data_IF_088355652184
#
_entry.id   IF_088355652184
#
_cell.length_a   1.000
_cell.length_b   1.000
_cell.length_c   1.000
_cell.angle_alpha   90.00
_cell.angle_beta   90.00
_cell.angle_gamma   90.00
#
_symmetry.space_group_name_H-M   'P 1'
#
loop_
_entity.id
_entity.type
_entity.pdbx_description
1 polymer ?
#
# COMPACT_ATOMS: atom_id res chain seq x y z
N UNK A 1 20.79 15.27 -28.05
CA UNK A 1 20.39 13.32 -28.45
C UNK A 1 20.40 12.04 -27.44
N UNK A 2 20.62 12.54 -26.25
CA UNK A 2 21.14 10.87 -25.54
C UNK A 2 20.74 10.94 -24.38
N UNK A 3 19.62 11.66 -23.96
CA UNK A 3 19.07 11.56 -22.09
C UNK A 3 17.78 10.81 -22.02
N UNK A 4 17.33 9.99 -23.04
CA UNK A 4 16.16 8.67 -22.56
C UNK A 4 16.97 7.04 -22.73
N UNK A 5 18.00 6.98 -23.22
CA UNK A 5 18.50 5.31 -23.02
C UNK A 5 18.29 4.86 -21.70
N UNK A 6 19.26 5.88 -20.41
CA UNK A 6 19.49 5.74 -19.35
C UNK A 6 18.01 5.00 -18.83
N UNK A 7 17.15 5.67 -18.87
CA UNK A 7 16.05 5.93 -18.40
C UNK A 7 15.31 4.00 -18.39
N UNK A 8 15.18 4.23 -20.04
CA UNK A 8 14.30 2.85 -20.40
C UNK A 8 15.19 1.37 -19.83
N UNK A 9 16.41 1.75 -19.58
CA UNK A 9 17.05 0.42 -18.91
C UNK A 9 17.04 0.49 -17.49
N UNK A 10 16.95 1.32 -17.24
CA UNK A 10 16.87 1.38 -15.60
C UNK A 10 15.19 1.04 -15.12
N UNK A 11 14.04 0.88 -15.78
CA UNK A 11 12.67 0.66 -16.09
C UNK A 11 13.16 -0.91 -16.12
N UNK A 12 13.84 -0.59 -17.50
CA UNK A 12 14.01 -2.66 -17.37
C UNK A 12 14.24 -3.52 -16.26
N UNK A 13 15.46 -3.05 -16.34
CA UNK A 13 15.96 -3.69 -14.68
C UNK A 13 15.11 -3.79 -13.76
N UNK A 14 14.12 -2.87 -13.39
CA UNK A 14 13.05 -2.61 -12.41
C UNK A 14 12.06 -3.86 -12.54
N UNK A 15 11.90 -3.71 -13.90
CA UNK A 15 10.90 -4.73 -14.50
C UNK A 15 11.63 -6.24 -14.22
N UNK A 16 12.96 -6.65 -14.44
CA UNK A 16 13.12 -8.17 -14.78
C UNK A 16 13.58 -8.52 -13.04
N UNK A 17 13.87 -7.18 -11.54
CA UNK A 17 13.81 -7.64 -10.70
C UNK A 17 12.20 -7.99 -10.25
N UNK A 18 11.07 -7.53 -10.88
CA UNK A 18 9.96 -7.38 -10.26
C UNK A 18 9.28 -9.02 -11.06
N UNK A 19 10.23 -9.20 -11.77
CA UNK A 19 9.64 -11.02 -12.41
C UNK A 19 9.94 -11.95 -11.66
N UNK A 20 11.35 -11.56 -11.00
CA UNK A 20 11.62 -12.99 -10.03
C UNK A 20 11.36 -12.90 -8.82
N UNK A 21 10.49 -12.00 -8.44
CA UNK A 21 9.49 -12.08 -7.47
C UNK A 21 8.16 -12.04 -7.71
N UNK A 22 7.74 -13.10 -8.43
CA UNK A 22 6.41 -13.67 -8.82
C UNK A 22 5.85 -14.64 -8.46
N UNK A 23 6.33 -15.18 -7.41
CA UNK A 23 5.80 -16.29 -6.59
C UNK A 23 5.58 -15.32 -5.31
N UNK A 24 5.86 -14.56 -4.89
CA UNK A 24 5.10 -14.05 -3.73
C UNK A 24 3.72 -12.76 -3.66
N UNK A 25 2.92 -13.39 -3.11
CA UNK A 25 1.89 -12.24 -2.82
C UNK A 25 2.17 -10.68 -1.99
N UNK A 26 2.48 -9.67 -2.39
CA UNK A 26 2.48 -8.53 -1.81
C UNK A 26 1.10 -7.97 -1.89
N UNK A 27 1.04 -7.38 -0.52
CA UNK A 27 0.06 -6.77 0.31
C UNK A 27 0.77 -5.13 1.10
N UNK A 28 0.02 -4.38 0.21
CA UNK A 28 0.20 -2.87 0.77
C UNK A 28 -1.00 -2.17 1.38
N UNK A 29 -0.79 -2.00 2.56
CA UNK A 29 -1.67 -1.79 3.83
C UNK A 29 -1.23 0.02 3.94
N UNK A 30 -2.18 0.51 3.64
CA UNK A 30 -2.08 2.44 3.88
C UNK A 30 -2.65 2.20 5.27
N UNK A 31 -2.02 2.52 5.96
CA UNK A 31 -2.79 3.30 7.25
C UNK A 31 -2.70 4.57 7.10
N UNK A 32 -4.22 5.35 7.32
CA UNK A 32 -4.58 6.40 7.05
C UNK A 32 -5.69 6.58 5.78
N UNK A 33 -6.00 5.89 5.37
CA UNK A 33 -6.40 5.36 3.82
C UNK A 33 -7.60 6.27 3.68
N UNK A 34 -7.92 6.97 5.01
CA UNK A 34 -9.10 7.94 5.04
C UNK A 34 -8.83 9.29 4.75
N UNK A 35 -7.38 9.41 5.08
CA UNK A 35 -6.58 10.80 5.32
C UNK A 35 -6.03 11.73 3.75
N UNK A 36 -6.47 13.18 3.68
CA UNK A 36 -5.78 14.01 2.13
C UNK A 36 -4.65 13.23 2.04
N UNK A 37 -3.44 12.61 2.57
CA UNK A 37 -2.54 11.98 1.81
C UNK A 37 -2.64 11.10 1.19
N UNK A 38 -3.37 10.27 1.71
CA UNK A 38 -3.73 9.16 0.84
C UNK A 38 -4.63 9.09 -0.54
N UNK A 39 -5.79 10.10 -0.79
CA UNK A 39 -6.47 10.68 -1.42
C UNK A 39 -5.40 11.27 -2.46
N UNK A 40 -4.63 12.02 -2.09
CA UNK A 40 -4.07 13.03 -2.87
C UNK A 40 -3.20 12.75 -3.45
N UNK A 41 -2.14 11.92 -2.97
CA UNK A 41 -0.47 11.47 -3.50
C UNK A 41 -0.35 9.99 -3.44
N UNK A 42 -0.67 9.18 -2.25
CA UNK A 42 -0.72 7.85 -2.00
C UNK A 42 -1.23 6.81 -2.87
N UNK A 43 -2.86 7.02 -3.45
CA UNK A 43 -3.35 6.38 -4.05
C UNK A 43 -3.05 7.23 -5.86
N UNK A 44 -3.28 7.67 -5.68
CA UNK A 44 -2.31 8.34 -7.41
C UNK A 44 -1.14 7.52 -7.94
N UNK A 45 -0.61 7.90 -6.67
CA UNK A 45 0.90 7.00 -6.60
C UNK A 45 1.17 5.84 -7.49
N UNK A 46 0.27 4.84 -6.37
CA UNK A 46 0.18 3.59 -6.45
C UNK A 46 -0.95 3.12 -8.06
N UNK A 47 -1.23 3.97 -8.17
CA UNK A 47 -2.10 4.10 -9.77
C UNK A 47 -1.16 3.45 -10.89
N UNK A 48 -0.49 5.29 -10.66
CA UNK A 48 1.02 5.00 -11.71
C UNK A 48 1.87 3.85 -11.57
N UNK A 49 1.98 3.32 -10.33
CA UNK A 49 2.72 2.49 -10.33
C UNK A 49 2.10 1.32 -10.85
N UNK A 50 0.82 0.97 -10.41
CA UNK A 50 0.47 -0.19 -11.06
C UNK A 50 0.49 0.21 -12.76
N UNK A 51 -0.63 1.00 -13.24
CA UNK A 51 -0.48 1.52 -14.45
C UNK A 51 0.86 0.94 -15.65
N UNK A 52 2.08 1.18 -15.27
CA UNK A 52 3.47 1.25 -15.71
C UNK A 52 3.94 -0.04 -15.05
N UNK A 53 3.41 -0.91 -15.34
CA UNK A 53 3.77 -1.89 -14.52
C UNK A 53 5.11 -2.15 -13.36
N UNK A 54 5.30 -0.84 -12.64
CA UNK A 54 6.49 -1.10 -11.78
C UNK A 54 5.93 -1.97 -10.34
N UNK A 55 5.01 -2.29 -9.68
CA UNK A 55 4.46 -3.62 -9.02
C UNK A 55 4.98 -5.11 -9.26
N UNK A 56 4.92 -5.75 -8.57
CA UNK A 56 4.98 -7.40 -8.83
C UNK A 56 3.68 -7.79 -9.05
N UNK A 57 3.43 -8.49 -10.37
CA UNK A 57 2.12 -9.01 -10.90
C UNK A 57 0.82 -9.01 -9.38
N UNK A 58 0.87 -9.80 -8.57
CA UNK A 58 0.37 -10.43 -7.44
C UNK A 58 0.22 -9.15 -6.29
N UNK A 59 0.42 -7.71 -6.46
CA UNK A 59 0.31 -7.24 -5.30
C UNK A 59 -1.13 -6.68 -5.24
N UNK A 60 -1.97 -6.34 -3.75
CA UNK A 60 -3.23 -5.58 -3.20
C UNK A 60 -2.65 -4.97 -2.59
N UNK A 61 -3.69 -3.98 -2.43
CA UNK A 61 -3.98 -2.92 -1.82
C UNK A 61 -5.08 -2.97 -0.41
N UNK A 62 -4.77 -2.54 0.60
CA UNK A 62 -5.70 -2.56 2.36
C UNK A 62 -5.68 -1.25 2.62
N UNK A 63 -6.53 -0.66 2.65
CA UNK A 63 -6.59 0.80 3.24
C UNK A 63 -7.17 0.47 4.50
N UNK A 64 -6.42 1.01 5.25
CA UNK A 64 -7.02 1.24 7.03
C UNK A 64 -7.17 2.27 7.68
N UNK A 65 -8.38 2.80 8.22
CA UNK A 65 -8.37 3.63 8.80
C UNK A 65 -9.75 3.44 9.76
N UNK A 66 -9.86 4.93 11.44
CA UNK A 66 -11.39 4.85 11.97
C UNK A 66 -12.58 5.18 10.99
N UNK A 67 -12.25 5.64 9.77
CA UNK A 67 -13.81 5.97 9.22
C UNK A 67 -14.40 5.29 8.55
N UNK A 68 -15.29 4.95 8.67
CA UNK A 68 -16.76 4.19 8.01
C UNK A 68 -16.65 4.46 6.49
N UNK A 69 -15.90 4.17 6.00
CA UNK A 69 -15.73 4.36 4.20
C UNK A 69 -15.78 3.10 3.67
N UNK A 70 -16.41 2.97 1.73
CA UNK A 70 -16.07 2.11 1.35
C UNK A 70 -15.47 2.87 0.06
N UNK A 71 -14.68 1.02 -0.40
CA UNK A 71 -13.42 1.37 -1.08
C UNK A 71 -13.83 2.83 -2.44
N UNK A 72 -15.05 2.29 -2.83
CA UNK A 72 -16.14 3.18 -4.16
C UNK A 72 -15.64 5.10 -3.67
N UNK A 73 -15.98 5.50 -2.21
CA UNK A 73 -15.88 6.55 -2.25
C UNK A 73 -14.61 6.71 -1.46
N UNK A 74 -13.09 6.59 -1.57
CA UNK A 74 -11.78 6.07 -1.55
C UNK A 74 -11.22 6.83 -3.03
N UNK A 75 -11.78 5.88 -4.30
CA UNK A 75 -12.08 5.70 -5.78
C UNK A 75 -12.03 7.29 -6.07
N UNK A 76 -13.29 7.35 -5.55
CA UNK A 76 -14.07 9.24 -6.18
C UNK A 76 -13.33 10.28 -5.80
N UNK A 77 -13.04 10.08 -4.40
CA UNK A 77 -11.94 10.76 -3.94
C UNK A 77 -10.81 11.39 -4.26
N UNK A 78 -9.84 10.29 -4.87
CA UNK A 78 -8.68 10.20 -5.31
C UNK A 78 -9.05 10.60 -6.96
N UNK A 79 -9.40 10.34 -7.28
CA UNK A 79 -9.77 9.89 -9.26
C UNK A 79 -9.36 11.30 -10.09
N UNK A 80 -9.31 12.69 -9.06
CA UNK A 80 -9.21 13.77 -9.71
C UNK A 80 -7.60 14.29 -9.72
N UNK A 81 -6.49 13.34 -9.17
CA UNK A 81 -5.45 13.06 -8.67
C UNK A 81 -4.83 11.78 -9.30
N UNK A 82 -5.23 11.50 -9.98
CA UNK A 82 -4.64 10.03 -10.80
C UNK A 82 -4.73 10.65 -12.13
N UNK A 83 -5.05 11.65 -12.84
CA UNK A 83 -4.74 12.49 -13.94
C UNK A 83 -5.19 10.78 -15.22
N UNK A 84 -6.40 10.54 -14.91
CA UNK A 84 -6.84 9.11 -15.70
C UNK A 84 -6.41 9.80 -17.31
N UNK A 85 -6.02 8.90 -18.35
CA UNK A 85 -6.40 8.80 -20.14
C UNK A 85 -7.33 8.04 -19.93
N UNK A 86 -8.56 8.99 -20.53
CA UNK A 86 -9.78 8.09 -21.12
C UNK A 86 -10.64 7.31 -20.31
N UNK A 87 -11.82 6.32 -20.19
CA UNK A 87 -11.61 4.82 -19.49
C UNK A 87 -11.03 3.90 -19.86
N UNK A 88 -10.25 3.45 -18.59
CA UNK A 88 -9.04 3.11 -18.51
C UNK A 88 -9.28 1.34 -17.59
N UNK A 89 -9.39 0.75 -18.77
CA UNK A 89 -9.74 -0.86 -18.01
C UNK A 89 -8.68 -0.63 -16.92
N UNK A 90 -7.33 -0.67 -17.19
CA UNK A 90 -6.39 -1.10 -15.93
C UNK A 90 -6.71 -0.18 -14.76
N UNK A 91 -7.69 0.75 -14.65
CA UNK A 91 -7.83 1.83 -13.92
C UNK A 91 -8.99 0.66 -12.78
N UNK A 92 -9.81 0.20 -13.55
CA UNK A 92 -10.77 -0.74 -12.91
C UNK A 92 -10.09 -1.99 -12.44
N UNK A 93 -9.21 -2.53 -13.11
CA UNK A 93 -8.14 -3.60 -12.55
C UNK A 93 -7.56 -3.17 -11.26
N UNK A 94 -6.89 -1.73 -11.07
CA UNK A 94 -6.53 -1.41 -10.03
C UNK A 94 -7.31 -1.25 -8.55
N UNK A 95 -8.47 -0.40 -8.84
CA UNK A 95 -9.28 -0.74 -7.91
C UNK A 95 -10.38 -2.04 -7.54
N UNK A 96 -10.25 -2.64 -8.16
CA UNK A 96 -10.89 -4.50 -8.22
C UNK A 96 -9.91 -5.08 -6.77
N UNK A 97 -8.36 -4.43 -6.44
CA UNK A 97 -7.24 -5.14 -5.76
C UNK A 97 -7.00 -3.94 -4.71
N UNK A 98 -7.96 -3.12 -4.43
CA UNK A 98 -8.30 -2.42 -3.48
C UNK A 98 -9.47 -2.82 -2.35
N UNK A 99 -9.30 -3.13 -1.11
CA UNK A 99 -9.45 -3.72 -0.22
C UNK A 99 -10.10 -2.75 0.96
N UNK A 100 -10.89 -2.80 1.99
CA UNK A 100 -10.66 -1.51 3.31
C UNK A 100 -10.95 -2.43 4.45
N UNK A 101 -10.39 -1.97 5.33
CA UNK A 101 -10.51 -2.21 6.76
C UNK A 101 -11.15 -1.06 7.94
N UNK A 102 -12.17 -1.17 8.30
CA UNK A 102 -11.87 -0.10 9.71
C UNK A 102 -10.95 -0.85 10.93
N UNK A 103 -10.59 0.67 11.60
CA UNK A 103 -10.01 0.29 12.16
C UNK A 103 -9.66 1.17 13.31
N UNK A 104 -9.20 1.07 14.69
CA UNK A 104 -8.56 2.64 15.46
C UNK A 104 -6.93 2.24 15.82
N UNK A 105 -6.52 2.97 15.51
CA UNK A 105 -5.06 3.12 15.54
C UNK A 105 -4.49 2.97 17.07
N UNK A 106 -4.90 2.74 18.05
CA UNK A 106 -4.51 2.29 19.51
C UNK A 106 -5.47 1.29 19.98
N UNK A 107 -6.34 0.65 19.40
CA UNK A 107 -7.03 -0.29 19.93
C UNK A 107 -6.32 -1.34 18.90
N UNK A 108 -5.57 -1.94 19.90
CA UNK A 108 -4.40 -3.58 19.00
C UNK A 108 -5.63 -4.31 18.72
N UNK A 109 -7.05 -4.76 19.33
CA UNK A 109 -7.54 -5.94 18.85
C UNK A 109 -7.99 -5.61 16.99
N UNK A 110 -7.96 -4.80 16.64
CA UNK A 110 -8.75 -3.80 15.21
C UNK A 110 -7.32 -3.81 14.38
N UNK A 111 -5.85 -4.36 15.06
CA UNK A 111 -4.61 -4.94 13.91
C UNK A 111 -5.15 -6.52 14.10
N UNK A 112 -4.97 -6.86 15.02
CA UNK A 112 -5.32 -8.61 14.80
C UNK A 112 -6.83 -8.97 13.42
N UNK A 113 -7.87 -8.02 13.56
CA UNK A 113 -9.06 -8.06 12.58
C UNK A 113 -8.33 -8.21 11.14
N UNK A 114 -7.62 -6.67 11.21
CA UNK A 114 -6.71 -6.32 10.11
C UNK A 114 -6.05 -7.71 9.17
N UNK A 115 -5.08 -8.30 10.43
CA UNK A 115 -4.18 -9.50 10.26
C UNK A 115 -5.13 -10.48 9.45
N UNK A 116 -6.14 -11.03 10.65
CA UNK A 116 -7.41 -12.01 9.97
C UNK A 116 -7.76 -11.57 8.67
N UNK A 117 -7.83 -10.11 8.05
CA UNK A 117 -8.69 -10.04 6.85
C UNK A 117 -7.61 -10.66 5.79
N UNK A 118 -6.38 -9.90 5.52
CA UNK A 118 -5.35 -10.18 5.26
C UNK A 118 -5.25 -11.94 4.82
N UNK A 119 -5.09 -12.45 6.10
CA UNK A 119 -4.72 -13.67 6.35
C UNK A 119 -5.75 -14.72 5.16
N UNK A 120 -7.31 -14.19 5.63
CA UNK A 120 -8.38 -15.04 5.09
C UNK A 120 -8.07 -14.81 3.48
N UNK A 121 -7.89 -14.08 2.94
CA UNK A 121 -7.44 -13.89 1.54
C UNK A 121 -6.14 -14.26 0.64
N UNK A 122 -5.36 -14.60 1.54
CA UNK A 122 -3.81 -14.23 1.00
C UNK A 122 -3.21 -15.05 1.70
N UNK A 123 -3.39 -15.88 2.46
CA UNK A 123 -2.91 -16.06 3.40
C UNK A 123 -1.67 -16.06 4.61
N UNK A 124 -0.64 -16.50 5.13
CA UNK A 124 0.23 -16.01 5.95
C UNK A 124 1.57 -15.85 5.26
N UNK A 125 2.17 -16.51 3.91
CA UNK A 125 3.25 -16.43 3.20
C UNK A 125 3.10 -15.72 2.31
N UNK A 126 3.13 -14.27 2.89
CA UNK A 126 3.13 -13.02 2.17
C UNK A 126 4.33 -12.02 2.24
N UNK A 127 4.13 -11.37 1.26
CA UNK A 127 5.32 -9.80 1.90
C UNK A 127 4.43 -8.66 2.01
N UNK A 128 4.82 -8.11 3.45
CA UNK A 128 3.87 -6.89 3.49
C UNK A 128 4.28 -5.85 3.66
N UNK A 129 3.61 -4.78 3.34
CA UNK A 129 4.01 -3.13 3.71
C UNK A 129 3.07 -2.75 4.06
N UNK A 130 3.51 -1.54 5.19
CA UNK A 130 2.45 -0.89 5.51
C UNK A 130 2.89 0.79 5.54
N UNK A 131 2.67 1.39 4.46
CA UNK A 131 2.23 2.78 4.79
C UNK A 131 1.96 3.38 5.42
N UNK A 132 2.57 4.35 6.58
CA UNK A 132 2.12 5.68 7.21
C UNK A 132 1.47 6.87 6.60
N UNK A 133 0.32 6.42 6.08
CA UNK A 133 0.05 8.29 5.76
C UNK A 133 -1.00 8.70 7.41
N UNK A 134 -0.57 8.52 7.96
CA UNK A 134 -1.06 9.21 9.39
C UNK A 134 -0.02 10.32 9.99
N UNK A 135 -0.39 10.83 11.10
CA UNK A 135 0.23 11.70 11.80
C UNK A 135 1.39 11.11 12.80
N UNK A 136 2.49 11.88 13.15
CA UNK A 136 4.28 11.03 13.84
C UNK A 136 2.93 10.98 15.29
N UNK A 137 1.96 11.19 15.86
CA UNK A 137 1.67 10.93 17.07
C UNK A 137 1.14 9.36 17.16
N UNK A 138 0.51 8.63 16.54
CA UNK A 138 0.17 7.64 16.25
C UNK A 138 1.34 6.61 15.78
N UNK A 139 2.32 7.23 15.40
CA UNK A 139 3.56 6.02 15.00
C UNK A 139 3.66 4.94 16.22
N UNK A 140 4.28 5.11 16.91
CA UNK A 140 4.47 4.58 18.16
C UNK A 140 3.57 3.04 18.46
N UNK A 141 2.19 3.43 18.59
CA UNK A 141 1.53 2.53 18.93
C UNK A 141 0.85 1.40 17.72
N UNK A 142 0.44 2.29 16.65
CA UNK A 142 0.71 1.27 15.43
C UNK A 142 1.42 0.67 15.10
N UNK A 143 3.12 1.04 15.44
CA UNK A 143 3.94 0.07 15.03
C UNK A 143 4.05 -1.17 16.13
N UNK A 144 3.95 -0.99 17.42
CA UNK A 144 3.75 -2.23 18.61
C UNK A 144 2.02 -3.08 18.11
N UNK A 145 1.61 -2.16 17.17
CA UNK A 145 0.71 -3.42 16.54
C UNK A 145 0.71 -4.10 16.03
N UNK A 146 0.80 -3.56 14.55
CA UNK A 146 1.51 -3.98 14.14
C UNK A 146 2.84 -5.48 13.96
N UNK A 147 3.87 -4.94 14.98
CA UNK A 147 4.65 -6.17 15.40
C UNK A 147 4.09 -7.01 15.93
N UNK A 148 2.99 -6.85 16.91
CA UNK A 148 2.60 -7.99 17.79
C UNK A 148 1.36 -8.87 16.50
N UNK A 149 0.75 -8.33 15.75
CA UNK A 149 -0.32 -8.89 14.95
C UNK A 149 -0.03 -9.50 13.17
N UNK A 150 0.97 -8.53 13.09
CA UNK A 150 0.82 -8.64 11.66
C UNK A 150 2.09 -8.90 11.08
N UNK A 151 2.88 -9.26 11.74
CA UNK A 151 4.31 -9.66 11.36
C UNK A 151 4.69 -10.90 10.81
N UNK A 152 5.44 -11.58 9.71
CA UNK A 152 5.09 -13.15 9.43
C UNK A 152 6.57 -13.24 9.91
N UNK A 153 6.51 -14.77 10.19
CA UNK A 153 7.58 -15.78 11.00
C UNK A 153 7.97 -16.54 9.86
N UNK A 154 8.00 -16.28 8.51
CA UNK A 154 8.50 -17.21 7.62
C UNK A 154 9.94 -16.21 7.02
N UNK A 155 10.87 -16.82 7.01
CA UNK A 155 12.31 -15.81 6.96
C UNK A 155 11.99 -15.86 5.12
N UNK A 156 11.19 -16.90 4.73
CA UNK A 156 11.02 -16.48 3.16
C UNK A 156 10.09 -15.43 2.75
N UNK A 157 9.60 -14.71 3.50
CA UNK A 157 8.75 -13.04 3.27
C UNK A 157 9.19 -12.04 4.24
N UNK A 158 8.90 -11.09 4.04
CA UNK A 158 9.14 -9.91 4.85
C UNK A 158 7.86 -9.14 5.31
N UNK A 159 7.95 -8.52 6.04
CA UNK A 159 7.00 -6.79 6.81
C UNK A 159 8.27 -6.02 6.95
N UNK A 160 7.76 -4.81 5.84
CA UNK A 160 8.45 -3.58 6.00
C UNK A 160 6.98 -2.26 6.04
N UNK A 161 7.76 -1.35 7.10
CA UNK A 161 7.37 -0.10 7.33
C UNK A 161 7.98 0.87 6.38
N UNK A 162 6.75 1.73 5.88
CA UNK A 162 6.94 2.95 4.99
C UNK A 162 6.83 4.44 5.82
N UNK A 163 7.61 5.20 6.42
CA UNK A 163 7.53 6.11 6.96
C UNK A 163 7.68 7.53 6.31
N UNK A 164 7.08 8.30 5.83
CA UNK A 164 7.13 9.87 5.24
C UNK A 164 7.61 11.06 6.35
N UNK A 165 8.83 11.69 5.89
CA UNK A 165 9.01 12.77 6.48
C UNK A 165 8.24 13.71 6.85
N UNK A 166 8.13 14.07 8.57
CA UNK A 166 9.35 14.83 9.07
C UNK A 166 9.83 13.41 10.16
N UNK A 167 10.73 13.16 10.13
CA UNK A 167 11.07 12.45 11.69
C UNK A 167 11.67 13.17 12.92
N UNK A 168 10.62 13.86 13.44
CA UNK A 168 10.12 14.45 14.63
C UNK A 168 10.98 16.02 14.18
N UNK A 169 10.75 16.78 15.42
CA UNK A 169 10.90 18.29 14.70
C UNK A 169 12.17 19.15 15.68
N UNK A 170 12.32 17.66 16.69
CA UNK A 170 13.40 18.22 18.05
C UNK A 170 13.84 16.47 18.25
N UNK A 171 15.27 16.75 18.84
CA UNK A 171 16.07 15.48 19.58
C UNK A 171 15.91 15.69 20.67
#
# INVERSE_FOLDING_TARGET
MSENGGCEEFLNIIKLSLDEDKNHIHVLVIIGASGDLAKKKTYPTLWWLFRDGLLPPRTYFVGFARSDISVENIRVASEKYAKLPSPCQKYEEFWSRNFYVKGDYTNSETFELLNKFIESKWGQDINRIFYYAIPPSVYKPVSLSIKKHCTSENPDTWTRLIIEKPFWTRF
#
